data_IF_333517811238
#
_entry.id   IF_333517811238
#
_cell.length_a   1.000
_cell.length_b   1.000
_cell.length_c   1.000
_cell.angle_alpha   90.00
_cell.angle_beta   90.00
_cell.angle_gamma   90.00
#
_symmetry.space_group_name_H-M   'P 1'
#
loop_
_entity.id
_entity.type
_entity.pdbx_description
1 polymer ?
#
# COMPACT_ATOMS: atom_id res chain seq x y z
N UNK A 1 18.40 -25.18 -6.35
CA UNK A 1 17.11 -24.95 -7.45
C UNK A 1 18.11 -23.67 -8.59
N UNK A 2 18.44 -23.76 -9.42
CA UNK A 2 18.88 -22.74 -10.53
C UNK A 2 18.13 -21.79 -10.96
N UNK A 3 17.61 -20.68 -10.72
CA UNK A 3 17.00 -19.60 -11.45
C UNK A 3 17.23 -19.12 -12.40
N UNK A 4 18.50 -19.37 -13.11
CA UNK A 4 19.06 -17.97 -14.19
C UNK A 4 18.33 -18.08 -15.41
N UNK A 5 17.85 -19.54 -15.64
CA UNK A 5 16.99 -19.41 -16.76
C UNK A 5 15.82 -19.08 -16.65
N UNK A 6 15.04 -18.00 -15.31
CA UNK A 6 13.32 -17.72 -15.33
C UNK A 6 13.84 -16.79 -15.67
N UNK A 7 13.72 -15.63 -16.97
CA UNK A 7 13.89 -14.78 -17.59
C UNK A 7 12.74 -14.41 -18.19
N UNK A 8 11.94 -13.44 -18.76
CA UNK A 8 11.01 -12.68 -19.49
C UNK A 8 12.26 -11.67 -20.37
N UNK A 9 11.58 -11.53 -21.95
CA UNK A 9 11.60 -10.36 -22.56
C UNK A 9 10.52 -9.65 -22.37
N UNK A 10 10.84 -8.14 -21.93
CA UNK A 10 9.71 -7.15 -22.01
C UNK A 10 9.58 -6.51 -23.35
N UNK A 11 8.29 -6.66 -23.96
CA UNK A 11 8.01 -5.65 -25.06
C UNK A 11 6.55 -5.39 -25.13
N UNK A 12 5.83 -5.18 -24.03
CA UNK A 12 4.52 -4.26 -23.80
C UNK A 12 4.41 -3.13 -24.10
N UNK A 13 5.28 -2.33 -23.98
CA UNK A 13 5.16 -0.88 -24.31
C UNK A 13 6.42 0.01 -24.19
N UNK A 14 6.23 1.16 -24.00
CA UNK A 14 7.49 2.43 -23.72
C UNK A 14 7.30 3.48 -22.89
N UNK A 15 7.78 4.22 -22.35
CA UNK A 15 7.21 5.29 -21.44
C UNK A 15 8.42 6.12 -21.73
N UNK A 16 8.23 7.66 -22.21
CA UNK A 16 8.89 9.11 -22.40
C UNK A 16 8.30 10.04 -21.85
N UNK A 17 9.33 11.03 -21.62
CA UNK A 17 8.79 12.55 -21.31
C UNK A 17 7.20 12.79 -21.75
N UNK A 18 6.79 12.81 -23.15
CA UNK A 18 5.75 12.91 -23.53
C UNK A 18 4.42 12.32 -22.95
N UNK A 19 4.66 11.03 -22.52
CA UNK A 19 3.64 10.22 -22.15
C UNK A 19 2.95 10.53 -20.36
N UNK A 20 3.61 11.59 -20.31
CA UNK A 20 3.97 11.56 -18.85
C UNK A 20 2.55 12.81 -18.49
N UNK A 21 2.19 13.02 -17.29
CA UNK A 21 1.26 13.72 -16.53
C UNK A 21 1.91 14.58 -16.11
N UNK A 22 1.79 16.08 -16.11
CA UNK A 22 2.20 17.12 -14.80
C UNK A 22 2.42 16.80 -13.58
N UNK A 23 1.36 16.03 -13.23
CA UNK A 23 1.69 15.48 -11.81
C UNK A 23 1.60 14.06 -11.59
N UNK A 24 2.59 13.65 -10.45
CA UNK A 24 2.56 12.12 -10.89
C UNK A 24 1.05 11.10 -9.76
N UNK A 25 0.77 12.04 -9.17
CA UNK A 25 -1.20 11.35 -9.05
C UNK A 25 -1.58 11.13 -9.89
N UNK A 26 -2.31 12.32 -10.53
CA UNK A 26 -2.41 11.88 -11.84
C UNK A 26 -1.89 10.86 -12.69
N UNK A 27 -0.65 11.14 -12.92
CA UNK A 27 -0.22 9.79 -13.95
C UNK A 27 -0.29 8.31 -13.08
N UNK A 28 -0.43 8.06 -11.63
CA UNK A 28 -0.37 6.92 -11.30
C UNK A 28 -2.16 6.72 -11.50
N UNK A 29 -3.03 7.90 -11.54
CA UNK A 29 -4.36 7.10 -11.81
C UNK A 29 -4.51 6.34 -12.69
N UNK A 30 -3.78 7.13 -14.05
CA UNK A 30 -3.68 6.73 -15.53
C UNK A 30 -3.74 5.01 -15.59
N UNK A 31 -2.20 4.86 -14.96
CA UNK A 31 -2.03 4.10 -15.33
C UNK A 31 -2.51 2.85 -14.21
N UNK A 32 -3.24 2.86 -12.80
CA UNK A 32 -3.80 2.33 -12.19
C UNK A 32 -5.16 1.85 -13.16
N UNK A 33 -6.08 2.75 -13.88
CA UNK A 33 -6.79 2.96 -14.49
C UNK A 33 -6.53 1.53 -15.31
N UNK A 34 -5.53 1.84 -16.22
CA UNK A 34 -4.95 0.95 -17.31
C UNK A 34 -5.00 -0.83 -16.15
N UNK A 35 -4.34 -0.76 -15.23
CA UNK A 35 -4.10 -1.91 -15.00
C UNK A 35 -5.61 -2.49 -14.57
N UNK A 36 -6.46 -2.17 -13.80
CA UNK A 36 -8.01 -2.30 -13.37
C UNK A 36 -8.58 -2.91 -15.05
N UNK A 37 -8.39 -2.08 -16.29
CA UNK A 37 -8.90 -2.64 -17.70
C UNK A 37 -8.27 -3.45 -18.26
N UNK A 38 -6.86 -4.10 -17.47
CA UNK A 38 -6.23 -4.69 -17.91
C UNK A 38 -6.49 -6.11 -17.47
N UNK A 39 -7.07 -6.04 -16.31
CA UNK A 39 -8.36 -7.25 -15.41
C UNK A 39 -6.96 -7.96 -14.75
N UNK A 40 -5.45 -6.91 -14.14
CA UNK A 40 -4.68 -6.95 -13.00
C UNK A 40 -5.32 -7.48 -11.45
N UNK A 41 -4.92 -8.80 -11.24
CA UNK A 41 -5.83 -9.24 -9.67
C UNK A 41 -4.95 -8.36 -8.55
N UNK A 42 -6.42 -7.89 -7.85
CA UNK A 42 -6.35 -6.57 -6.48
C UNK A 42 -4.95 -5.51 -7.21
N UNK A 43 -5.53 -4.85 -8.48
CA UNK A 43 -4.28 -4.04 -9.15
C UNK A 43 -3.97 -2.72 -7.84
N UNK A 44 -4.29 -2.22 -7.13
CA UNK A 44 -4.33 -1.31 -5.66
C UNK A 44 -3.73 -2.30 -4.95
N UNK A 45 -3.17 -3.67 -4.59
CA UNK A 45 -2.52 -4.32 -3.88
C UNK A 45 -1.07 -3.45 -3.55
N UNK A 46 -0.35 -3.05 -2.82
CA UNK A 46 0.85 -2.84 -2.48
C UNK A 46 1.86 -3.15 -1.23
N UNK A 47 3.08 -3.30 -1.73
CA UNK A 47 4.21 -3.27 -0.53
C UNK A 47 4.48 -2.17 -0.01
N UNK A 48 4.16 -2.04 1.16
CA UNK A 48 4.38 -1.15 2.08
C UNK A 48 5.96 -1.22 2.63
N UNK A 49 6.88 -0.63 2.54
CA UNK A 49 8.04 -0.74 3.31
C UNK A 49 8.40 0.34 4.18
N UNK A 50 8.88 -0.57 5.17
CA UNK A 50 8.69 0.90 6.78
C UNK A 50 10.72 0.29 7.36
N UNK A 51 11.10 1.17 7.82
CA UNK A 51 12.39 0.73 8.50
C UNK A 51 12.55 1.23 10.16
N UNK A 52 12.92 0.40 10.99
CA UNK A 52 13.40 1.01 12.27
C UNK A 52 14.17 2.35 12.07
N UNK A 53 14.36 3.34 13.12
CA UNK A 53 15.35 4.55 13.19
C UNK A 53 16.92 3.90 12.83
N UNK A 54 16.99 2.75 12.84
CA UNK A 54 18.41 2.33 12.94
C UNK A 54 18.68 1.58 11.78
N UNK A 55 17.60 1.80 10.95
CA UNK A 55 17.33 1.70 9.38
C UNK A 55 17.44 -0.31 8.93
N UNK A 56 16.78 -1.35 9.87
CA UNK A 56 16.19 -2.29 9.64
C UNK A 56 15.07 -2.45 8.94
N UNK A 57 14.76 -2.75 7.77
CA UNK A 57 13.64 -2.41 6.51
C UNK A 57 12.68 -3.94 7.11
N UNK A 58 11.49 -3.90 6.76
CA UNK A 58 10.89 -4.78 6.65
C UNK A 58 9.59 -4.14 5.94
N UNK A 59 8.82 -5.04 5.19
CA UNK A 59 7.70 -5.31 4.01
C UNK A 59 6.61 -6.36 4.31
N UNK A 60 5.81 -5.90 3.56
CA UNK A 60 4.36 -5.94 3.53
C UNK A 60 3.25 -5.40 2.69
N UNK A 61 2.43 -7.03 1.90
CA UNK A 61 1.50 -6.45 1.20
C UNK A 61 0.02 -6.02 2.01
N UNK A 62 -0.37 -4.61 1.73
CA UNK A 62 -1.49 -4.04 1.92
C UNK A 62 -2.27 -3.58 1.34
N UNK A 63 -3.54 -2.85 1.23
CA UNK A 63 -4.39 -2.38 0.09
C UNK A 63 -4.32 -1.02 -0.06
N UNK A 64 -4.21 -0.09 -1.30
CA UNK A 64 -4.11 1.49 -1.43
C UNK A 64 -5.82 1.74 -1.19
N UNK A 65 -6.50 2.05 -0.47
CA UNK A 65 -7.73 2.50 -0.58
C UNK A 65 -8.68 4.13 -0.74
N UNK A 66 -7.22 4.77 -1.30
CA UNK A 66 -7.47 6.15 -1.39
C UNK A 66 -6.24 6.90 -2.42
N UNK A 67 -6.27 7.84 -3.07
CA UNK A 67 -5.35 8.54 -3.51
C UNK A 67 -5.71 9.85 -4.09
N UNK A 68 -4.88 10.66 -3.96
CA UNK A 68 -5.41 12.12 -4.21
C UNK A 68 -4.02 13.46 -4.14
N UNK A 69 -4.15 14.76 -4.40
CA UNK A 69 -3.18 15.79 -4.17
C UNK A 69 -2.43 15.18 -3.16
N UNK A 70 -3.13 14.98 -1.72
CA UNK A 70 -2.46 14.92 -0.61
C UNK A 70 -1.38 13.30 -0.34
N UNK A 71 -1.48 12.67 -1.04
CA UNK A 71 -1.06 11.45 -0.99
C UNK A 71 -1.69 10.25 -0.87
N UNK A 72 -1.40 9.10 -0.81
CA UNK A 72 -1.48 7.49 -0.71
C UNK A 72 -2.38 7.36 0.73
N UNK A 73 -3.47 6.63 0.77
CA UNK A 73 -4.05 6.03 1.33
C UNK A 73 -4.38 4.55 1.98
N UNK A 74 -3.89 4.56 2.95
CA UNK A 74 -3.79 2.36 3.94
C UNK A 74 -4.41 2.62 4.66
N UNK A 75 -5.10 1.51 5.42
CA UNK A 75 -5.46 1.38 6.88
C UNK A 75 -4.30 0.14 7.54
N UNK A 76 -4.75 0.19 8.74
CA UNK A 76 -3.66 -1.13 9.73
C UNK A 76 -4.10 -0.82 10.92
N UNK A 77 -3.47 -2.02 11.48
CA UNK A 77 -3.77 -1.74 13.07
C UNK A 77 -2.26 -1.04 13.22
N UNK A 78 -2.15 -0.16 13.95
CA UNK A 78 -1.13 0.86 14.40
C UNK A 78 -0.06 0.54 15.37
N UNK A 79 -0.63 -0.55 15.97
CA UNK A 79 -0.15 -1.34 16.94
C UNK A 79 0.54 -2.25 16.15
N UNK A 80 0.52 -2.52 15.33
CA UNK A 80 1.49 -3.83 14.77
C UNK A 80 2.47 -3.36 14.33
N UNK A 81 4.18 -3.81 13.97
CA UNK A 81 5.59 -3.94 13.57
C UNK A 81 5.50 -2.90 12.79
N UNK A 82 4.70 -2.60 11.84
CA UNK A 82 4.60 -1.43 10.69
C UNK A 82 4.35 -0.26 11.54
N UNK A 83 3.37 -0.36 12.24
CA UNK A 83 2.99 0.89 12.90
C UNK A 83 3.98 1.51 13.77
N UNK A 84 4.48 0.54 14.46
CA UNK A 84 5.48 0.34 15.59
C UNK A 84 6.83 1.58 14.89
N UNK A 85 7.30 0.96 13.30
CA UNK A 85 8.36 1.34 13.01
C UNK A 85 7.73 3.02 12.39
N UNK A 86 6.57 3.14 11.88
CA UNK A 86 6.13 4.18 10.72
C UNK A 86 6.17 5.20 12.45
N UNK A 87 5.19 4.75 13.72
CA UNK A 87 5.97 5.77 14.56
C UNK A 87 6.91 6.13 15.11
N UNK A 88 7.85 5.43 15.35
CA UNK A 88 9.11 5.76 15.26
C UNK A 88 10.08 6.50 14.11
N UNK A 89 9.97 5.93 13.23
CA UNK A 89 10.36 6.80 11.41
C UNK A 89 9.13 6.89 10.48
N UNK A 90 8.96 8.08 10.24
CA UNK A 90 7.84 7.92 9.55
C UNK A 90 8.40 7.60 8.05
N UNK A 91 9.41 7.46 7.62
CA UNK A 91 9.96 7.51 6.09
C UNK A 91 9.76 5.80 6.04
N UNK A 92 8.42 5.92 4.31
CA UNK A 92 8.46 4.61 4.15
C UNK A 92 8.40 4.54 2.42
N UNK A 93 8.10 3.14 1.91
CA UNK A 93 7.86 2.94 0.72
C UNK A 93 7.30 2.11 -0.03
N UNK A 94 6.34 2.62 -0.93
CA UNK A 94 4.97 2.42 -1.34
C UNK A 94 5.77 1.13 -3.14
N UNK A 95 5.31 -0.10 -3.37
CA UNK A 95 5.52 -0.53 -4.30
C UNK A 95 4.04 -1.26 -4.91
N UNK A 96 4.10 -0.76 -6.13
CA UNK A 96 2.83 -1.49 -6.94
C UNK A 96 3.66 -2.15 -8.44
N UNK A 97 3.56 -3.56 -8.14
CA UNK A 97 3.81 -4.74 -9.00
C UNK A 97 3.00 -5.13 -9.68
N UNK A 98 2.73 -3.91 -10.93
CA UNK A 98 1.71 -4.80 -12.15
C UNK A 98 2.45 -5.32 -12.81
N UNK A 99 3.05 -6.92 -12.69
CA UNK A 99 4.17 -7.51 -13.70
C UNK A 99 2.77 -7.88 -15.15
N UNK A 100 1.38 -8.10 -15.09
CA UNK A 100 1.12 -8.15 -16.49
C UNK A 100 1.02 -7.42 -17.29
N UNK A 101 1.46 -6.01 -16.68
CA UNK A 101 1.64 -4.75 -17.67
C UNK A 101 3.75 -4.67 -17.72
N UNK A 102 4.21 -5.32 -17.43
CA UNK A 102 5.68 -5.21 -17.46
C UNK A 102 6.02 -3.66 -16.80
N UNK A 103 5.23 -3.43 -15.78
CA UNK A 103 5.21 -2.00 -15.12
C UNK A 103 5.36 -1.77 -13.66
N UNK A 104 6.01 -1.24 -13.00
CA UNK A 104 6.17 -1.19 -11.72
C UNK A 104 5.88 0.24 -11.51
N UNK A 105 4.89 0.60 -10.57
CA UNK A 105 5.34 2.26 -9.71
C UNK A 105 5.95 2.35 -8.23
N UNK A 106 6.79 2.84 -8.31
CA UNK A 106 7.21 3.47 -6.27
C UNK A 106 7.42 4.16 -6.21
N UNK A 107 6.69 4.43 -4.64
CA UNK A 107 6.33 6.16 -3.98
C UNK A 107 7.44 5.91 -2.84
N UNK A 108 7.90 6.92 -2.43
CA UNK A 108 8.73 7.37 -1.47
C UNK A 108 8.39 8.73 -0.91
N UNK A 109 8.11 8.60 0.61
CA UNK A 109 7.76 9.83 1.38
C UNK A 109 7.19 9.18 2.80
N UNK A 110 6.59 10.31 3.49
CA UNK A 110 6.23 10.44 5.23
C UNK A 110 5.17 10.27 5.05
N UNK A 111 5.07 8.94 5.54
CA UNK A 111 3.41 8.51 6.58
C UNK A 111 2.85 9.37 7.78
N UNK A 112 1.60 9.90 7.26
CA UNK A 112 1.28 10.78 8.42
C UNK A 112 0.09 10.26 9.13
N UNK A 113 -1.00 9.53 10.22
CA UNK A 113 -1.64 9.63 10.92
C UNK A 113 -2.82 9.96 9.93
N UNK A 114 -3.99 9.00 9.56
CA UNK A 114 -4.99 9.89 9.77
C UNK A 114 -5.59 10.21 10.97
N UNK A 115 -7.18 11.17 10.72
CA UNK A 115 -7.80 11.89 11.49
C UNK A 115 -8.64 10.20 11.91
N UNK A 116 -9.66 10.29 13.43
CA UNK A 116 -10.22 9.73 13.40
C UNK A 116 -12.20 9.84 12.86
N UNK A 117 -11.84 10.85 12.22
CA UNK A 117 -13.18 10.67 11.70
C UNK A 117 -13.23 9.95 9.93
N UNK A 118 -12.10 10.11 9.82
CA UNK A 118 -11.40 9.54 7.75
C UNK A 118 -11.40 7.60 8.43
N UNK A 119 -10.71 7.87 10.08
CA UNK A 119 -10.77 6.54 10.08
C UNK A 119 -12.04 5.55 10.33
N UNK A 120 -13.22 6.46 10.87
CA UNK A 120 -14.54 5.82 11.59
C UNK A 120 -15.64 5.69 10.16
N UNK A 121 -15.06 6.59 9.20
CA UNK A 121 -15.75 6.60 8.40
C UNK A 121 -15.44 5.53 7.16
N UNK A 122 -14.13 5.05 7.24
CA UNK A 122 -13.73 3.77 6.30
C UNK A 122 -14.25 2.80 7.14
N UNK A 123 -14.18 2.68 8.32
CA UNK A 123 -14.19 1.22 9.35
C UNK A 123 -15.48 0.78 9.45
N UNK A 124 -16.76 1.54 9.34
CA UNK A 124 -17.92 1.40 8.79
C UNK A 124 -18.28 0.46 7.54
N UNK A 125 -17.82 0.80 6.57
CA UNK A 125 -17.50 0.91 5.31
C UNK A 125 -17.32 -0.63 4.88
N UNK A 126 -16.47 -1.62 5.91
CA UNK A 126 -15.45 -2.38 5.98
C UNK A 126 -16.55 -4.01 6.40
N UNK A 127 -16.74 -4.91 5.80
CA UNK A 127 -17.10 -6.07 5.97
C UNK A 127 -17.47 -6.71 7.08
N UNK A 128 -18.53 -6.81 7.72
CA UNK A 128 -18.30 -6.74 9.19
C UNK A 128 -17.59 -7.80 10.24
N UNK A 129 -17.32 -9.19 9.31
CA UNK A 129 -16.61 -9.89 9.76
C UNK A 129 -15.07 -9.30 9.88
N UNK A 130 -14.41 -8.37 9.20
CA UNK A 130 -13.23 -8.00 8.98
C UNK A 130 -13.04 -6.98 10.20
N UNK A 131 -14.28 -6.12 10.16
CA UNK A 131 -15.12 -4.96 11.41
C UNK A 131 -14.06 -6.09 12.86
N UNK A 132 -14.37 -7.54 12.74
CA UNK A 132 -14.76 -8.25 14.13
C UNK A 132 -13.30 -8.75 14.05
N UNK A 133 -12.41 -8.98 13.22
CA UNK A 133 -11.34 -9.43 12.70
C UNK A 133 -10.19 -8.54 13.29
N UNK A 134 -10.39 -7.23 13.26
CA UNK A 134 -9.78 -6.22 13.65
C UNK A 134 -9.41 -6.02 15.61
N UNK A 135 -10.88 -6.16 15.79
CA UNK A 135 -11.02 -6.50 17.39
C UNK A 135 -10.19 -7.86 17.57
N UNK A 136 -10.31 -8.97 17.05
CA UNK A 136 -9.69 -10.15 17.25
C UNK A 136 -8.38 -10.11 17.22
N UNK A 137 -7.26 -9.66 16.20
CA UNK A 137 -6.15 -9.79 16.25
C UNK A 137 -5.64 -8.35 16.84
N UNK A 138 -4.44 -9.09 17.87
CA UNK A 138 -3.28 -8.38 17.82
C UNK A 138 -1.76 -8.61 16.91
N UNK A 139 -2.26 -7.79 15.43
CA UNK A 139 -1.31 -7.64 14.70
C UNK A 139 0.18 -7.29 14.63
N UNK A 140 0.73 -8.91 14.01
CA UNK A 140 2.31 -8.71 14.52
C UNK A 140 2.38 -8.96 15.50
N UNK A 141 1.57 -9.76 16.47
CA UNK A 141 2.28 -10.20 17.98
C UNK A 141 2.30 -11.52 17.49
N UNK A 142 2.80 -12.19 18.70
CA UNK A 142 3.17 -13.89 18.62
C UNK A 142 1.49 -14.07 19.51
N UNK A 143 1.34 -15.27 18.47
CA UNK A 143 -0.07 -16.11 19.52
C UNK A 143 0.15 -17.66 19.53
N UNK A 144 -0.17 -18.11 20.43
CA UNK A 144 0.37 -19.21 20.52
C UNK A 144 -0.08 -20.89 19.67
N UNK A 145 -1.41 -20.53 19.29
CA UNK A 145 -1.84 -21.22 17.82
C UNK A 145 -3.07 -20.96 17.16
N UNK A 146 -3.74 -21.65 16.14
CA UNK A 146 -4.74 -21.17 15.24
C UNK A 146 -6.00 -21.19 16.42
N UNK A 147 -5.63 -22.01 17.02
CA UNK A 147 -7.08 -22.13 17.85
C UNK A 147 -7.26 -21.13 18.94
N UNK A 148 -6.04 -20.41 19.18
CA UNK A 148 -6.15 -18.99 20.02
C UNK A 148 -6.71 -17.66 19.18
N UNK A 149 -6.67 -17.98 17.87
CA UNK A 149 -7.14 -16.78 17.24
C UNK A 149 -8.47 -17.00 16.94
N UNK A 150 -9.01 -18.15 16.84
CA UNK A 150 -10.46 -18.91 16.62
C UNK A 150 -11.23 -18.70 17.98
N UNK A 151 -10.31 -18.87 19.35
CA UNK A 151 -10.97 -18.16 20.42
C UNK A 151 -11.60 -16.67 20.93
N UNK A 152 -10.27 -15.98 19.93
CA UNK A 152 -10.48 -14.41 20.41
C UNK A 152 -11.41 -13.88 18.99
N UNK A 153 -11.63 -14.86 18.26
CA UNK A 153 -12.27 -14.26 16.93
C UNK A 153 -14.14 -14.16 17.52
N UNK A 154 -14.10 -15.63 18.02
CA UNK A 154 -15.58 -16.19 18.53
C UNK A 154 -15.89 -15.13 20.02
N UNK A 155 -15.19 -15.03 20.79
CA UNK A 155 -15.33 -13.95 21.81
C UNK A 155 -15.50 -12.50 21.31
N UNK A 156 -15.46 -12.31 20.72
CA UNK A 156 -15.11 -10.70 20.03
C UNK A 156 -16.80 -10.60 18.86
N UNK A 157 -16.97 -11.76 18.36
CA UNK A 157 -18.62 -12.36 18.18
C UNK A 157 -19.93 -12.34 19.37
N UNK A 158 -19.11 -12.92 20.14
CA UNK A 158 -19.90 -12.68 21.34
C UNK A 158 -20.44 -11.64 22.28
N UNK A 159 -19.56 -10.57 21.89
CA UNK A 159 -19.80 -9.13 22.31
C UNK A 159 -20.16 -8.70 20.87
N UNK A 160 -19.94 -8.59 19.88
CA UNK A 160 -20.95 -7.54 19.00
C UNK A 160 -21.81 -7.81 18.14
N UNK A 161 -21.78 -9.29 18.50
CA UNK A 161 -22.69 -10.23 17.45
C UNK A 161 -21.60 -10.36 15.95
N UNK A 162 -22.58 -11.85 15.52
CA UNK A 162 -21.89 -12.21 14.04
C UNK A 162 -22.37 -11.59 12.72
N UNK A 163 -23.96 -11.46 13.06
CA UNK A 163 -25.06 -10.92 12.04
C UNK A 163 -24.91 -9.50 11.78
N UNK A 164 -25.14 -9.53 10.03
CA UNK A 164 -25.18 -8.02 9.36
C UNK A 164 -26.00 -7.15 10.05
N UNK A 165 -27.51 -7.88 10.83
CA UNK A 165 -28.23 -6.81 11.15
C UNK A 165 -27.84 -6.82 12.80
N UNK A 166 -26.70 -6.94 13.69
CA UNK A 166 -25.97 -7.15 15.11
C UNK A 166 -25.50 -5.59 14.97
N UNK A 167 -25.67 -5.12 16.35
CA UNK A 167 -25.57 -3.75 16.63
C UNK A 167 -23.98 -2.94 15.78
N UNK A 168 -23.69 -1.94 15.99
CA UNK A 168 -22.42 -0.82 15.12
C UNK A 168 -21.31 -1.75 16.03
N UNK A 169 -20.36 -2.39 15.59
CA UNK A 169 -18.94 -2.82 15.83
C UNK A 169 -17.92 -1.28 15.67
N UNK A 170 -17.25 -0.94 17.25
CA UNK A 170 -17.21 0.29 17.26
C UNK A 170 -15.26 0.25 16.82
N UNK A 171 -14.89 1.45 15.89
CA UNK A 171 -13.48 1.00 15.53
C UNK A 171 -12.93 0.78 16.65
N UNK A 172 -11.73 -0.54 16.91
CA UNK A 172 -10.92 -0.66 17.89
C UNK A 172 -9.48 0.06 18.07
N UNK A 173 -9.45 0.87 19.66
CA UNK A 173 -8.36 1.73 19.42
C UNK A 173 -7.23 1.97 19.05
N UNK A 174 -6.87 0.83 18.48
CA UNK A 174 -5.19 0.36 17.76
C UNK A 174 -5.42 0.36 16.58
N UNK A 175 -6.79 0.76 15.22
CA UNK A 175 -7.15 0.56 14.21
C UNK A 175 -7.08 2.01 13.82
N UNK A 176 -6.23 2.18 12.82
CA UNK A 176 -6.21 3.36 11.83
C UNK A 176 -5.78 3.62 10.95
N UNK A 177 -5.52 4.80 10.40
CA UNK A 177 -4.38 4.56 9.02
C UNK A 177 -3.70 5.57 8.51
N UNK A 178 -2.96 5.41 7.63
CA UNK A 178 -1.84 6.63 7.20
C UNK A 178 -2.21 7.02 5.68
N UNK A 179 -1.78 8.45 5.71
CA UNK A 179 -1.62 9.01 4.83
C UNK A 179 -0.14 9.29 3.88
N UNK A 180 0.60 8.72 3.32
CA UNK A 180 1.57 8.72 2.43
C UNK A 180 1.68 10.00 1.51
N UNK A 181 2.44 11.30 2.14
CA UNK A 181 2.57 12.74 1.27
C UNK A 181 4.10 11.88 0.05
N UNK A 182 3.92 12.11 -0.63
CA UNK A 182 5.08 11.47 -1.52
C UNK A 182 6.26 12.38 -1.55
N UNK A 183 7.37 12.14 -1.64
CA UNK A 183 8.44 12.92 -2.41
C UNK A 183 9.28 12.84 -3.68
N UNK A 184 8.78 11.24 -3.36
CA UNK A 184 9.57 10.35 -5.16
C UNK A 184 8.63 9.58 -5.66
N UNK A 185 8.16 9.32 -6.95
CA UNK A 185 7.29 8.82 -7.65
C UNK A 185 7.89 8.08 -8.71
N UNK A 186 8.62 7.40 -8.71
CA UNK A 186 9.23 6.37 -9.81
C UNK A 186 7.95 5.30 -11.10
N UNK A 187 8.30 5.74 -12.11
CA UNK A 187 6.89 5.34 -13.16
C UNK A 187 8.71 4.24 -13.92
N UNK A 188 7.90 2.84 -13.97
CA UNK A 188 8.92 1.59 -14.64
C UNK A 188 8.44 1.09 -15.34
N UNK A 189 8.78 1.10 -16.67
CA UNK A 189 8.60 0.37 -18.10
C UNK A 189 9.21 -0.31 -18.45
N UNK A 190 9.07 -1.97 -18.43
CA UNK A 190 9.76 -3.05 -18.92
C UNK A 190 10.24 -2.67 -20.47
N UNK A 191 11.10 -3.01 -21.02
CA UNK A 191 11.91 -3.06 -22.40
C UNK A 191 12.56 -4.29 -22.57
N UNK A 192 12.99 -4.55 -24.00
CA UNK A 192 13.71 -5.30 -24.30
C UNK A 192 15.43 -5.17 -24.08
N UNK A 193 16.39 -6.01 -23.79
CA UNK A 193 17.27 -6.13 -23.37
C UNK A 193 17.82 -5.53 -22.10
N UNK A 194 16.97 -5.76 -21.31
CA UNK A 194 17.01 -5.07 -19.77
C UNK A 194 17.12 -3.25 -19.94
N UNK A 195 16.73 -2.40 -21.28
CA UNK A 195 16.87 -1.45 -21.09
C UNK A 195 15.70 -0.61 -20.76
N UNK A 196 14.91 -0.39 -19.34
CA UNK A 196 13.80 -0.44 -19.11
C UNK A 196 14.06 1.50 -18.72
N UNK A 197 12.96 1.59 -19.26
CA UNK A 197 12.44 3.12 -18.93
C UNK A 197 12.00 3.44 -17.57
N UNK A 198 12.79 4.15 -17.21
CA UNK A 198 12.67 4.94 -15.77
C UNK A 198 12.20 6.38 -15.68
N UNK A 199 11.57 6.78 -15.28
CA UNK A 199 10.81 8.45 -15.32
C UNK A 199 10.71 8.23 -13.28
N UNK A 200 11.48 9.55 -13.11
CA UNK A 200 11.54 10.04 -11.59
C UNK A 200 10.71 11.12 -11.33
N UNK A 201 9.09 11.50 -10.62
CA UNK A 201 9.13 12.90 -10.91
C UNK A 201 9.67 12.84 -8.85
N UNK A 202 10.82 13.69 -8.59
CA UNK A 202 11.18 14.34 -7.29
C UNK A 202 10.31 15.70 -6.99
N UNK A 203 9.82 15.81 -5.66
CA UNK A 203 9.30 17.13 -5.08
C UNK A 203 10.68 18.11 -5.16
N UNK A 204 10.49 19.41 -5.31
CA UNK A 204 11.24 20.16 -5.17
C UNK A 204 10.49 22.07 -4.62
N UNK A 205 10.05 21.91 -3.40
CA UNK A 205 9.24 23.04 -3.11
C UNK A 205 7.75 22.22 -3.22
N UNK A 206 6.69 23.33 -3.70
CA UNK A 206 5.93 22.99 -4.59
C UNK A 206 5.86 22.49 -5.77
N UNK A 207 7.09 22.71 -6.18
CA UNK A 207 6.87 21.61 -8.05
C UNK A 207 7.41 20.50 -8.33
N UNK A 208 6.98 19.42 -9.30
CA UNK A 208 7.55 17.82 -9.76
C UNK A 208 8.48 18.28 -10.03
N UNK A 209 9.92 17.84 -10.30
CA UNK A 209 10.65 18.41 -11.25
C UNK A 209 10.92 16.71 -11.73
N UNK A 210 10.69 16.08 -13.34
CA UNK A 210 10.55 15.05 -13.76
C UNK A 210 12.66 14.65 -13.92
N UNK A 211 12.62 13.24 -13.88
CA UNK A 211 14.36 12.77 -14.32
C UNK A 211 14.11 11.32 -14.89
N UNK A 212 14.77 11.27 -15.44
CA UNK A 212 15.01 10.08 -16.19
C UNK A 212 16.43 9.31 -15.90
N UNK A 213 16.24 7.82 -15.10
CA UNK A 213 17.77 7.26 -14.61
C UNK A 213 17.69 6.27 -15.34
N UNK A 214 18.74 6.05 -15.49
CA UNK A 214 19.31 4.78 -16.22
C UNK A 214 18.85 3.39 -16.19
N UNK A 215 18.56 2.20 -16.47
CA UNK A 215 17.76 1.14 -16.28
C UNK A 215 19.21 0.26 -15.40
#
# INVERSE_FOLDING_TARGET
MDLSGLRAEYARGGLDLPDLADDPVEMFGRWLGEAVAAGVHEPNAMVVSTATPDGRPSSRMVLLKGFGPDGFVFFTNQASRKGDELAANPQCALLFPWHPLERQVRIEGVAEKLDAARVETYFRQRPRGAQLGAWASAQSRPVSSRAELATSYARVQERFGAGEGDGEVPVPPEWGGYRVAPEHVEFWQGRPSRMHDRLVYRRDGDRWVVERLAP
#
